data_IF_900291684524
#
_entry.id   IF_900291684524
#
_cell.length_a   1.000
_cell.length_b   1.000
_cell.length_c   1.000
_cell.angle_alpha   90.00
_cell.angle_beta   90.00
_cell.angle_gamma   90.00
#
_symmetry.space_group_name_H-M   'P 1'
#
loop_
_entity.id
_entity.type
_entity.pdbx_description
1 polymer ?
#
# COMPACT_ATOMS: atom_id res chain seq x y z
N UNK A 1 -10.68 -15.05 -23.76
CA UNK A 1 -11.22 -15.32 -22.68
C UNK A 1 -11.59 -13.68 -22.28
N UNK A 2 -13.64 -13.89 -21.33
CA UNK A 2 -13.74 -12.47 -21.43
C UNK A 2 -13.08 -11.80 -20.12
N UNK A 3 -13.01 -10.31 -20.62
CA UNK A 3 -11.79 -9.56 -19.56
C UNK A 3 -12.49 -9.61 -18.52
N UNK A 4 -12.47 -10.18 -17.11
CA UNK A 4 -13.31 -9.77 -15.89
C UNK A 4 -13.20 -8.87 -15.14
N UNK A 5 -14.24 -7.80 -15.57
CA UNK A 5 -14.80 -6.71 -15.38
C UNK A 5 -14.14 -6.18 -13.84
N UNK A 6 -13.77 -7.17 -13.20
CA UNK A 6 -13.36 -7.33 -11.69
C UNK A 6 -12.08 -6.50 -12.17
N UNK A 7 -11.23 -7.12 -12.93
CA UNK A 7 -9.75 -6.32 -13.13
C UNK A 7 -9.81 -4.41 -13.24
N UNK A 8 -10.68 -4.07 -14.15
CA UNK A 8 -10.98 -2.22 -13.63
C UNK A 8 -11.42 -1.64 -12.63
N UNK A 9 -11.77 -2.84 -11.30
CA UNK A 9 -12.26 -1.75 -10.33
C UNK A 9 -10.81 -0.88 -9.42
N UNK A 10 -9.88 -1.92 -9.58
CA UNK A 10 -8.38 -1.56 -8.55
C UNK A 10 -8.06 -0.24 -9.33
N UNK A 11 -7.84 -0.41 -10.84
CA UNK A 11 -7.80 0.92 -11.58
C UNK A 11 -8.35 2.21 -11.51
N UNK A 12 -9.48 2.09 -11.04
CA UNK A 12 -10.88 3.09 -10.73
C UNK A 12 -10.84 3.66 -9.94
N UNK A 13 -10.59 2.64 -8.22
CA UNK A 13 -10.28 3.22 -7.37
C UNK A 13 -8.87 4.02 -6.86
N UNK A 14 -7.96 3.50 -7.38
CA UNK A 14 -6.85 4.71 -7.86
C UNK A 14 -6.58 5.64 -8.50
N UNK A 15 -7.54 5.87 -9.52
CA UNK A 15 -7.88 6.90 -10.51
C UNK A 15 -9.01 7.79 -9.03
N UNK A 16 -9.57 7.12 -8.32
CA UNK A 16 -10.33 8.42 -7.72
C UNK A 16 -9.49 8.69 -7.01
N UNK A 17 -8.74 7.63 -6.16
CA UNK A 17 -7.79 8.73 -5.00
C UNK A 17 -6.83 9.32 -6.00
N UNK A 18 -6.29 9.19 -7.23
CA UNK A 18 -5.32 10.54 -7.93
C UNK A 18 -5.90 11.49 -8.37
N UNK A 19 -7.34 12.15 -8.45
CA UNK A 19 -8.24 12.75 -8.53
C UNK A 19 -8.31 13.52 -7.33
N UNK A 20 -8.87 12.92 -6.30
CA UNK A 20 -8.90 13.28 -5.07
C UNK A 20 -7.90 13.94 -4.37
N UNK A 21 -6.68 13.41 -4.33
CA UNK A 21 -4.57 13.66 -4.19
C UNK A 21 -4.45 15.10 -5.08
N UNK A 22 -4.97 15.09 -6.43
CA UNK A 22 -4.57 16.28 -7.63
C UNK A 22 -5.65 17.27 -6.58
N UNK A 23 -6.92 17.33 -6.27
CA UNK A 23 -7.48 18.44 -5.76
C UNK A 23 -7.49 18.96 -4.24
N UNK A 24 -6.58 18.33 -3.84
CA UNK A 24 -5.67 18.33 -2.33
C UNK A 24 -4.32 19.03 -2.26
N UNK A 25 -3.43 19.10 -3.94
CA UNK A 25 -2.28 18.88 -3.64
C UNK A 25 -1.90 20.48 -3.54
N UNK A 26 -2.57 21.25 -3.49
CA UNK A 26 -2.23 22.83 -3.58
C UNK A 26 -1.99 23.23 -1.73
N UNK A 27 -2.70 21.64 -0.85
CA UNK A 27 -2.20 21.98 0.22
C UNK A 27 -0.87 21.91 1.28
N UNK A 28 0.29 21.27 0.00
CA UNK A 28 1.41 21.69 0.11
C UNK A 28 1.51 19.89 1.14
N UNK A 29 2.65 19.84 1.31
CA UNK A 29 3.24 18.90 2.61
C UNK A 29 4.16 17.74 2.14
N UNK A 30 5.04 17.39 2.68
CA UNK A 30 5.53 16.06 2.36
C UNK A 30 4.66 14.84 2.06
N UNK A 31 3.75 14.55 2.96
CA UNK A 31 3.20 13.49 3.42
C UNK A 31 1.92 13.43 1.99
N UNK A 32 1.82 14.47 1.49
CA UNK A 32 0.89 14.89 0.61
C UNK A 32 1.51 14.66 -0.71
N UNK A 33 2.34 14.80 -0.97
CA UNK A 33 3.17 14.57 -1.83
C UNK A 33 3.96 13.37 -2.17
N UNK A 34 4.01 12.48 -0.97
CA UNK A 34 4.47 11.13 -0.92
C UNK A 34 3.91 10.09 -1.49
N UNK A 35 2.18 10.77 -0.60
CA UNK A 35 1.14 9.64 -0.82
C UNK A 35 0.71 9.87 -2.74
N UNK A 36 0.72 10.90 -3.04
CA UNK A 36 0.70 11.24 -4.08
C UNK A 36 1.22 10.10 -5.31
N UNK A 37 2.47 10.33 -5.14
CA UNK A 37 3.63 9.38 -5.87
C UNK A 37 3.26 8.55 -5.32
N UNK A 38 3.29 7.63 -4.56
CA UNK A 38 2.44 6.20 -4.19
C UNK A 38 1.81 6.19 -5.16
N UNK A 39 0.58 6.89 -5.09
CA UNK A 39 -0.92 6.24 -5.47
C UNK A 39 -0.77 6.36 -7.20
N UNK A 40 0.12 7.48 -7.80
CA UNK A 40 0.46 7.24 -9.13
C UNK A 40 1.42 6.59 -9.74
N UNK A 41 2.22 5.88 -8.72
CA UNK A 41 3.13 4.66 -8.88
C UNK A 41 2.47 3.50 -9.40
N UNK A 42 1.53 2.84 -8.09
CA UNK A 42 0.69 1.66 -8.05
C UNK A 42 -0.53 1.83 -9.06
N UNK A 43 -0.66 3.03 -9.79
CA UNK A 43 -1.73 3.17 -10.85
C UNK A 43 -0.83 2.73 -12.27
N UNK A 44 0.43 3.39 -12.54
CA UNK A 44 1.27 3.11 -13.69
C UNK A 44 1.64 1.18 -13.64
N UNK A 45 1.70 1.10 -12.44
CA UNK A 45 1.81 -0.51 -12.04
C UNK A 45 0.72 -1.66 -12.81
N UNK A 46 -0.31 -1.07 -12.16
CA UNK A 46 -1.59 -1.70 -12.81
C UNK A 46 -2.13 -1.65 -14.27
N UNK A 47 -1.71 -0.43 -14.61
CA UNK A 47 -1.93 -0.29 -16.18
C UNK A 47 -1.09 -1.18 -17.11
N UNK A 48 0.08 -0.80 -16.41
CA UNK A 48 1.15 -2.30 -16.89
C UNK A 48 1.13 -3.33 -17.15
N UNK A 49 0.78 -3.79 -15.98
CA UNK A 49 -0.06 -5.22 -15.82
C UNK A 49 -0.82 -5.48 -16.60
N UNK A 50 -2.30 -4.81 -16.38
CA UNK A 50 -3.38 -5.14 -17.60
C UNK A 50 -2.56 -5.38 -18.94
N UNK A 51 -1.78 -4.32 -19.33
CA UNK A 51 -1.24 -4.30 -20.78
C UNK A 51 -0.52 -5.69 -21.26
N UNK A 52 0.76 -5.88 -19.98
CA UNK A 52 0.66 -7.06 -20.25
C UNK A 52 -0.03 -8.20 -20.37
N UNK A 53 -0.68 -8.63 -19.16
CA UNK A 53 -2.19 -9.90 -19.47
C UNK A 53 -2.47 -9.63 -20.88
N UNK A 54 -2.98 -8.76 -21.26
CA UNK A 54 -3.71 -8.88 -22.79
C UNK A 54 -2.39 -9.67 -23.67
N UNK A 55 -1.48 -9.22 -23.71
CA UNK A 55 -0.09 -9.87 -24.57
C UNK A 55 0.79 -11.07 -24.20
N UNK A 56 1.36 -11.40 -22.72
CA UNK A 56 1.81 -12.16 -22.89
C UNK A 56 1.96 -12.98 -21.58
N UNK A 57 0.61 -12.74 -21.13
CA UNK A 57 -0.13 -13.42 -19.66
C UNK A 57 0.68 -13.47 -18.60
N UNK A 58 2.28 -13.16 -18.47
CA UNK A 58 2.93 -13.32 -16.79
C UNK A 58 3.33 -11.71 -17.18
N UNK A 59 3.27 -11.18 -15.85
CA UNK A 59 3.04 -10.35 -14.94
C UNK A 59 3.80 -9.81 -13.37
N UNK A 60 4.00 -11.23 -12.81
CA UNK A 60 4.83 -11.07 -11.62
C UNK A 60 5.93 -10.60 -11.34
N UNK A 61 7.04 -10.64 -11.80
CA UNK A 61 8.29 -9.63 -11.84
C UNK A 61 7.68 -8.13 -11.57
N UNK A 62 6.68 -7.75 -12.09
CA UNK A 62 6.32 -6.08 -12.19
C UNK A 62 6.11 -6.30 -10.77
N UNK A 63 5.38 -7.05 -10.15
CA UNK A 63 4.96 -6.84 -8.98
C UNK A 63 6.15 -7.13 -7.77
N UNK A 64 7.09 -7.95 -7.96
CA UNK A 64 8.34 -8.46 -7.60
C UNK A 64 9.31 -7.09 -7.26
N UNK A 65 9.35 -6.30 -8.45
CA UNK A 65 10.25 -4.65 -8.62
C UNK A 65 9.16 -3.83 -7.78
N UNK A 66 7.98 -3.74 -8.27
CA UNK A 66 7.15 -2.43 -7.19
C UNK A 66 7.05 -2.53 -6.14
N UNK A 67 7.15 -4.03 -5.10
CA UNK A 67 6.55 -4.35 -3.73
C UNK A 67 7.94 -3.66 -3.13
N UNK A 68 9.01 -3.75 -3.28
CA UNK A 68 10.18 -2.78 -2.64
C UNK A 68 10.19 -1.23 -3.06
N UNK A 69 9.65 -1.06 -3.74
CA UNK A 69 9.46 0.56 -4.06
C UNK A 69 8.25 1.22 -3.41
N UNK A 70 7.20 -0.06 -3.28
CA UNK A 70 6.21 0.61 -2.40
C UNK A 70 6.36 0.59 -0.70
N UNK A 71 6.91 -0.23 -0.31
CA UNK A 71 7.88 -0.23 0.79
C UNK A 71 8.43 1.10 1.46
N UNK A 72 9.12 0.90 0.36
CA UNK A 72 10.04 2.29 0.90
C UNK A 72 9.12 3.75 0.75
N UNK A 73 8.09 3.64 -0.09
CA UNK A 73 6.97 5.07 0.09
C UNK A 73 6.53 4.86 1.56
N UNK A 74 6.14 3.85 2.13
CA UNK A 74 5.18 3.50 3.14
C UNK A 74 6.16 3.98 4.10
N UNK A 75 7.34 3.47 4.14
CA UNK A 75 8.28 3.92 4.94
C UNK A 75 8.19 5.38 5.33
N UNK A 76 8.65 6.32 4.07
CA UNK A 76 8.95 7.25 3.75
C UNK A 76 7.42 8.15 4.67
N UNK A 77 6.26 7.39 4.49
CA UNK A 77 4.91 7.88 4.84
C UNK A 77 4.89 7.90 6.29
N UNK A 78 5.47 6.67 6.48
CA UNK A 78 5.61 6.52 8.03
C UNK A 78 6.48 7.49 8.95
N UNK A 79 7.28 7.81 8.65
CA UNK A 79 9.05 8.61 8.93
C UNK A 79 8.32 10.28 8.70
N UNK A 80 6.87 11.09 8.20
CA UNK A 80 6.12 12.13 8.70
C UNK A 80 5.74 11.68 9.36
N UNK A 81 5.12 11.15 10.28
CA UNK A 81 4.43 10.74 11.33
C UNK A 81 4.86 10.56 12.73
N UNK A 82 6.53 10.27 12.61
CA UNK A 82 7.61 9.17 13.97
C UNK A 82 8.85 9.95 13.42
N UNK A 83 9.06 11.02 12.99
CA UNK A 83 10.40 11.31 13.16
C UNK A 83 11.45 11.33 14.24
N UNK A 84 10.97 10.82 15.35
CA UNK A 84 11.82 10.28 16.55
C UNK A 84 12.03 9.37 15.56
N UNK A 85 11.65 7.97 15.07
CA UNK A 85 12.01 6.94 15.01
C UNK A 85 12.75 6.66 13.32
N UNK A 86 14.00 7.45 12.92
CA UNK A 86 14.12 7.32 11.57
C UNK A 86 15.47 6.48 11.99
N UNK A 87 16.35 6.30 12.72
CA UNK A 87 17.20 5.36 13.04
C UNK A 87 16.21 3.76 13.12
N UNK A 88 14.95 3.70 13.72
CA UNK A 88 14.07 2.37 13.75
C UNK A 88 13.51 1.92 11.81
N UNK A 89 13.20 3.37 11.57
CA UNK A 89 12.49 3.48 10.16
C UNK A 89 13.67 2.51 8.95
N UNK A 90 14.82 3.48 9.51
CA UNK A 90 16.05 2.91 8.19
C UNK A 90 16.11 1.27 8.68
N UNK A 91 16.48 0.97 9.92
CA UNK A 91 16.72 -0.65 9.83
C UNK A 91 15.80 -1.17 9.30
N UNK A 92 14.64 -1.27 9.64
CA UNK A 92 13.37 -1.48 9.28
C UNK A 92 13.41 -1.34 7.41
N UNK A 93 14.23 -0.55 7.11
CA UNK A 93 13.90 -0.40 5.56
C UNK A 93 14.90 -1.31 4.94
N UNK A 94 16.22 -1.69 5.64
CA UNK A 94 17.56 -2.49 5.63
C UNK A 94 16.94 -3.58 5.59
N UNK A 95 16.27 -4.33 7.03
CA UNK A 95 15.87 -5.32 6.88
C UNK A 95 14.45 -6.05 6.37
N UNK A 96 14.00 -5.19 5.48
CA UNK A 96 12.75 -5.84 4.35
C UNK A 96 13.54 -5.80 3.30
N UNK A 97 14.51 -4.96 2.86
CA UNK A 97 15.19 -5.24 1.38
C UNK A 97 15.67 -6.06 1.20
N UNK A 98 16.62 -6.48 2.76
CA UNK A 98 17.68 -7.35 2.43
C UNK A 98 16.62 -9.22 2.79
N UNK A 99 15.26 -9.11 3.36
CA UNK A 99 14.49 -9.91 3.34
C UNK A 99 14.19 -10.44 1.63
N UNK A 100 13.56 -9.55 1.03
CA UNK A 100 13.26 -9.18 -0.55
C UNK A 100 14.31 -9.88 -1.72
N UNK A 101 16.07 -9.93 -1.44
CA UNK A 101 16.72 -9.97 -1.69
C UNK A 101 17.12 -11.54 -1.62
N UNK A 102 16.88 -11.60 -0.28
CA UNK A 102 17.03 -13.25 0.02
C UNK A 102 15.80 -14.11 -0.89
N UNK A 103 14.81 -13.50 -0.86
CA UNK A 103 13.96 -14.07 -1.46
C UNK A 103 14.35 -14.46 -3.00
N UNK A 104 14.70 -13.40 -3.51
CA UNK A 104 15.07 -13.60 -4.66
C UNK A 104 16.29 -14.33 -5.33
N UNK A 105 17.08 -14.37 -4.14
CA UNK A 105 18.48 -15.49 -4.39
C UNK A 105 17.83 -16.98 -4.15
N UNK A 106 16.42 -16.93 -3.80
CA UNK A 106 16.13 -18.66 -3.32
C UNK A 106 15.45 -19.12 -4.65
N UNK A 107 14.21 -17.86 -5.08
CA UNK A 107 13.41 -17.95 -6.14
C UNK A 107 14.32 -19.03 -7.49
N UNK A 108 13.48 -20.16 -7.65
CA UNK A 108 13.88 -20.11 -8.78
C UNK A 108 13.55 -19.83 -10.01
N UNK A 109 12.88 -19.10 -10.63
CA UNK A 109 12.14 -18.25 -11.66
C UNK A 109 12.06 -16.76 -10.88
N UNK A 110 12.48 -15.66 -11.78
CA UNK A 110 11.74 -14.37 -11.37
C UNK A 110 10.02 -14.35 -12.06
N UNK A 111 9.47 -15.37 -12.54
CA UNK A 111 8.06 -15.84 -13.16
C UNK A 111 6.91 -15.62 -11.49
N UNK A 112 7.67 -16.34 -10.45
CA UNK A 112 6.94 -16.25 -9.31
C UNK A 112 7.32 -15.10 -8.37
N UNK A 113 6.39 -15.43 -7.63
CA UNK A 113 6.24 -14.07 -6.65
C UNK A 113 7.15 -14.52 -5.29
N UNK A 114 7.51 -13.46 -4.79
CA UNK A 114 8.93 -13.58 -4.00
C UNK A 114 8.14 -13.44 -2.36
N UNK A 115 7.03 -14.84 -2.27
CA UNK A 115 6.04 -14.34 -1.41
C UNK A 115 6.65 -14.07 0.34
N UNK A 116 7.97 -14.51 0.87
CA UNK A 116 8.73 -14.40 1.74
C UNK A 116 9.28 -12.97 2.37
N UNK A 117 9.33 -12.06 0.62
CA UNK A 117 9.83 -10.84 0.93
C UNK A 117 8.58 -9.77 1.53
N UNK A 118 7.52 -10.22 0.34
CA UNK A 118 6.24 -9.70 0.15
C UNK A 118 5.61 -9.57 1.83
N UNK A 119 5.43 -10.92 2.11
CA UNK A 119 5.12 -11.38 4.02
C UNK A 119 5.67 -10.24 4.60
N UNK A 120 7.56 -10.26 5.12
CA UNK A 120 8.34 -9.36 5.86
C UNK A 120 7.65 -7.88 5.53
N UNK A 121 8.10 -7.35 4.23
CA UNK A 121 7.67 -6.20 4.60
C UNK A 121 5.90 -6.30 4.50
N UNK A 122 5.28 -6.24 4.49
CA UNK A 122 3.61 -6.17 4.91
C UNK A 122 4.01 -6.32 6.83
N UNK A 123 4.39 -7.06 7.40
CA UNK A 123 4.44 -6.96 8.99
C UNK A 123 4.84 -5.58 8.97
N UNK A 124 5.93 -5.49 8.90
CA UNK A 124 6.89 -4.13 8.89
C UNK A 124 5.62 -2.94 8.44
N UNK A 125 5.01 -2.80 7.32
CA UNK A 125 4.48 -1.64 7.10
C UNK A 125 3.88 -2.35 8.30
N UNK A 126 2.87 -3.17 8.51
CA UNK A 126 1.18 -2.93 9.32
C UNK A 126 2.08 -2.46 10.74
N UNK A 127 3.30 -3.26 11.00
CA UNK A 127 3.73 -2.60 12.47
C UNK A 127 3.76 -0.85 12.35
N UNK A 128 4.19 -0.10 11.41
CA UNK A 128 4.94 1.22 11.49
C UNK A 128 3.54 1.81 11.69
N UNK A 129 2.28 1.48 10.74
CA UNK A 129 1.55 1.85 10.41
C UNK A 129 -0.14 1.93 11.25
N UNK A 130 0.42 0.79 12.45
CA UNK A 130 -0.36 0.70 13.81
C UNK A 130 0.56 1.72 14.60
N UNK A 131 1.60 1.83 14.65
CA UNK A 131 2.48 3.32 15.60
C UNK A 131 2.16 4.46 14.92
N UNK A 132 2.19 4.55 13.37
CA UNK A 132 1.84 5.76 13.53
C UNK A 132 0.23 6.08 13.53
N UNK A 133 -0.99 5.55 13.66
CA UNK A 133 -2.23 5.22 13.88
C UNK A 133 -2.41 5.77 15.40
N UNK A 134 -1.20 4.90 16.17
CA UNK A 134 -1.28 4.89 17.69
C UNK A 134 -0.61 6.68 18.11
N UNK A 135 0.18 7.05 17.50
CA UNK A 135 0.73 8.54 17.64
C UNK A 135 -0.27 9.43 16.90
N UNK A 136 -1.31 8.92 16.23
CA UNK A 136 -2.23 9.83 15.73
C UNK A 136 -3.30 10.37 16.49
N UNK A 137 -3.57 9.12 17.32
CA UNK A 137 -4.21 9.02 18.58
C UNK A 137 -4.04 9.64 19.80
N UNK A 138 -2.68 9.83 20.19
CA UNK A 138 -2.08 10.07 21.56
C UNK A 138 -2.24 12.08 21.09
N UNK A 139 -2.20 12.45 19.71
CA UNK A 139 -1.79 13.95 19.90
C UNK A 139 -3.07 15.12 19.56
N UNK A 140 -4.22 13.83 19.13
CA UNK A 140 -5.45 14.57 18.23
C UNK A 140 -6.62 15.09 19.16
N UNK A 141 -6.54 16.42 19.73
CA UNK A 141 -7.77 16.80 20.81
C UNK A 141 -9.17 16.12 20.34
N UNK A 142 -9.15 16.13 18.79
CA UNK A 142 -10.70 15.99 18.45
C UNK A 142 -10.83 14.24 17.62
N UNK A 143 -11.99 14.12 17.49
CA UNK A 143 -12.05 12.78 16.92
C UNK A 143 -11.34 12.29 16.17
N UNK A 144 -10.65 11.12 16.16
CA UNK A 144 -10.02 10.36 14.90
C UNK A 144 -10.37 10.75 13.93
N UNK A 145 -11.46 9.87 14.27
CA UNK A 145 -12.46 10.50 12.58
C UNK A 145 -12.13 11.19 11.92
N UNK A 146 -12.06 12.41 12.61
CA UNK A 146 -11.77 14.15 11.80
C UNK A 146 -10.35 13.97 10.86
N UNK A 147 -9.36 12.89 11.11
CA UNK A 147 -8.15 13.07 10.97
C UNK A 147 -8.09 12.51 9.64
N UNK A 148 -7.80 13.36 8.51
CA UNK A 148 -7.08 12.46 7.22
C UNK A 148 -6.31 11.76 6.90
N UNK A 149 -5.37 11.81 8.08
CA UNK A 149 -4.16 10.70 8.24
C UNK A 149 -4.11 9.31 8.88
N UNK A 150 -5.24 9.66 10.04
CA UNK A 150 -6.21 8.22 10.36
C UNK A 150 -6.88 7.48 9.12
N UNK A 151 -7.33 7.63 8.32
CA UNK A 151 -8.06 7.26 7.68
C UNK A 151 -7.11 6.80 6.52
N UNK A 152 -6.06 7.66 5.89
CA UNK A 152 -4.87 6.97 5.06
C UNK A 152 -4.18 5.38 5.67
N UNK A 153 -4.02 5.89 6.95
CA UNK A 153 -3.02 4.97 7.59
C UNK A 153 -3.83 3.51 7.86
N UNK A 154 -5.02 3.68 8.67
CA UNK A 154 -6.19 2.30 8.23
C UNK A 154 -6.77 1.55 7.12
N UNK A 155 -6.76 2.37 5.88
CA UNK A 155 -6.33 1.75 4.40
C UNK A 155 -4.93 0.95 4.46
N UNK A 156 -4.20 1.69 4.93
CA UNK A 156 -2.73 0.86 4.71
C UNK A 156 -2.51 -0.40 5.72
N UNK A 157 -3.18 -0.37 7.38
CA UNK A 157 -3.16 -1.21 7.92
C UNK A 157 -4.28 -2.44 7.51
N UNK A 158 -5.53 -2.15 7.00
CA UNK A 158 -5.68 -3.18 6.78
C UNK A 158 -5.75 -3.87 5.73
N UNK A 159 -5.46 -3.26 4.66
CA UNK A 159 -4.63 -4.10 3.43
C UNK A 159 -3.22 -5.15 4.06
N UNK A 160 -2.40 -4.45 4.59
CA UNK A 160 -1.50 -4.77 4.95
C UNK A 160 -1.16 -6.03 6.09
N UNK A 161 -2.23 -5.46 6.69
CA UNK A 161 -2.54 -6.84 8.20
C UNK A 161 -3.33 -7.95 7.01
N UNK A 162 -4.21 -7.33 6.33
CA UNK A 162 -4.93 -8.68 5.60
C UNK A 162 -4.02 -9.22 4.88
N UNK A 163 -3.56 -9.15 3.75
CA UNK A 163 -2.89 -9.68 2.52
C UNK A 163 -2.00 -10.49 3.11
N UNK A 164 -1.20 -10.58 4.50
CA UNK A 164 -0.78 -11.72 5.13
C UNK A 164 -1.11 -12.77 5.03
N UNK A 165 -1.77 -13.39 6.23
CA UNK A 165 -2.36 -14.30 5.87
C UNK A 165 -2.85 -14.84 4.50
N UNK A 166 -3.17 -14.33 3.45
CA UNK A 166 -3.77 -14.73 2.20
C UNK A 166 -2.86 -15.21 1.09
N UNK A 167 -1.55 -14.18 1.42
CA UNK A 167 -0.96 -14.32 0.05
C UNK A 167 0.18 -15.28 0.74
N UNK A 168 0.27 -15.50 2.19
CA UNK A 168 0.91 -17.14 2.78
C UNK A 168 -0.06 -18.49 2.73
N UNK A 169 -1.24 -18.14 2.34
CA UNK A 169 -1.89 -19.69 2.29
C UNK A 169 -1.71 -19.64 0.40
N UNK A 170 -2.03 -18.59 -0.31
CA UNK A 170 -2.11 -18.74 -1.81
C UNK A 170 -0.86 -19.69 -2.00
N UNK A 171 0.12 -19.22 -1.28
CA UNK A 171 1.47 -19.87 -1.47
C UNK A 171 1.51 -21.67 -1.50
N UNK A 172 0.66 -21.47 -0.15
CA UNK A 172 0.81 -22.84 0.35
C UNK A 172 -0.20 -23.95 -0.28
N UNK A 173 -1.18 -23.29 -1.54
CA UNK A 173 -2.60 -23.59 -2.10
C UNK A 173 -2.40 -23.62 -3.59
N UNK A 174 -1.42 -23.17 -3.75
CA UNK A 174 -1.03 -22.56 -5.37
C UNK A 174 -1.17 -24.20 -6.27
N UNK A 175 -0.97 -24.79 -6.20
CA UNK A 175 -1.03 -26.02 -7.02
C UNK A 175 -1.91 -27.36 -6.73
N UNK A 176 -3.29 -26.55 -5.89
CA UNK A 176 -4.31 -28.09 -4.88
C UNK A 176 -5.34 -27.70 -5.30
N UNK A 177 -5.96 -26.22 -5.15
CA UNK A 177 -6.94 -26.13 -5.61
C UNK A 177 -7.17 -24.18 -6.42
N UNK A 178 -7.73 -24.54 -7.87
CA UNK A 178 -7.57 -23.20 -8.76
C UNK A 178 -8.55 -22.57 -7.94
N UNK A 179 -9.92 -22.78 -8.02
CA UNK A 179 -11.01 -22.32 -7.44
C UNK A 179 -10.62 -21.69 -6.07
N UNK A 180 -10.21 -22.27 -5.02
CA UNK A 180 -9.77 -21.41 -3.68
C UNK A 180 -9.14 -20.53 -4.42
N UNK A 181 -7.71 -20.80 -4.62
CA UNK A 181 -6.71 -19.80 -5.36
C UNK A 181 -7.21 -18.53 -5.87
N UNK A 182 -8.11 -18.46 -6.46
CA UNK A 182 -8.97 -17.32 -7.32
C UNK A 182 -9.88 -16.72 -6.00
N UNK A 183 -10.69 -17.41 -5.24
CA UNK A 183 -11.25 -16.81 -4.27
C UNK A 183 -10.25 -16.09 -3.07
N UNK A 184 -9.40 -16.12 -2.86
CA UNK A 184 -8.43 -16.04 -2.12
C UNK A 184 -7.81 -14.28 -2.65
N UNK A 185 -7.47 -14.49 -3.58
CA UNK A 185 -7.21 -13.82 -4.77
C UNK A 185 -8.07 -12.09 -5.09
N UNK A 186 -9.21 -12.74 -4.82
CA UNK A 186 -9.93 -11.39 -4.88
C UNK A 186 -10.28 -10.73 -3.46
N UNK A 187 -10.16 -11.54 -2.40
CA UNK A 187 -9.49 -10.87 -1.11
C UNK A 187 -8.97 -9.47 -1.28
N UNK A 188 -7.66 -10.28 -1.92
CA UNK A 188 -6.63 -9.10 -1.90
C UNK A 188 -6.87 -7.82 -2.90
N UNK A 189 -7.31 -8.13 -3.67
CA UNK A 189 -8.03 -7.26 -4.53
C UNK A 189 -9.31 -6.28 -3.62
N UNK A 190 -10.09 -6.89 -3.45
CA UNK A 190 -11.20 -6.22 -2.35
C UNK A 190 -10.27 -5.10 -1.44
N UNK A 191 -9.14 -6.23 -0.75
CA UNK A 191 -8.31 -5.08 0.31
C UNK A 191 -8.06 -3.99 -0.59
N UNK A 192 -7.58 -4.34 -1.70
CA UNK A 192 -6.51 -2.62 -2.14
C UNK A 192 -7.31 -1.95 -2.57
N UNK A 193 -8.80 -2.43 -3.16
CA UNK A 193 -9.82 -0.96 -3.45
C UNK A 193 -9.93 -0.72 -2.54
N UNK A 194 -10.62 -1.29 -1.09
CA UNK A 194 -10.50 -0.46 -0.04
C UNK A 194 -9.26 0.70 0.51
N UNK A 195 -8.46 0.05 0.56
CA UNK A 195 -7.45 0.88 0.69
C UNK A 195 -7.14 2.09 -0.22
N UNK A 196 -7.35 1.90 -1.02
CA UNK A 196 -7.63 3.18 -2.15
C UNK A 196 -8.71 3.88 -1.53
N UNK A 197 -9.93 3.12 -1.73
CA UNK A 197 -11.07 4.26 -1.54
C UNK A 197 -10.85 5.31 0.24
N UNK A 198 -10.27 4.77 0.70
CA UNK A 198 -9.64 5.29 2.05
C UNK A 198 -9.03 6.12 1.73
N UNK A 199 -8.07 6.58 1.10
CA UNK A 199 -7.09 7.27 0.93
C UNK A 199 -7.22 8.28 -0.18
N UNK A 200 -8.44 7.88 -1.05
CA UNK A 200 -9.43 8.60 -1.65
C UNK A 200 -10.02 9.95 -0.86
N UNK A 201 -10.42 8.82 0.23
CA UNK A 201 -11.52 9.77 1.02
C UNK A 201 -10.52 10.57 2.22
N UNK A 202 -9.78 10.00 2.62
CA UNK A 202 -8.54 11.16 2.96
C UNK A 202 -8.34 12.40 2.48
N UNK A 203 -7.77 12.43 1.20
CA UNK A 203 -7.82 13.73 0.42
C UNK A 203 -8.60 14.01 0.42
N UNK A 204 -9.91 13.92 0.28
CA UNK A 204 -11.08 14.53 0.40
C UNK A 204 -11.60 15.25 1.21
N UNK A 205 -11.56 14.88 2.69
CA UNK A 205 -11.42 15.22 3.81
C UNK A 205 -10.29 16.74 4.29
N UNK A 206 -9.40 16.02 3.67
CA UNK A 206 -8.50 17.11 3.65
C UNK A 206 -8.48 18.41 3.01
N UNK A 207 -8.64 18.19 1.55
CA UNK A 207 -9.15 19.23 1.09
C UNK A 207 -10.67 19.88 1.62
N UNK A 208 -11.62 19.53 2.58
CA UNK A 208 -12.55 20.08 2.89
C UNK A 208 -12.49 20.88 4.25
N UNK A 209 -11.56 20.32 4.97
CA UNK A 209 -10.49 20.96 5.87
C UNK A 209 -10.04 22.15 5.53
N UNK A 210 -9.03 22.37 4.48
CA UNK A 210 -8.10 23.22 4.10
C UNK A 210 -6.65 22.58 4.61
N UNK A 211 -6.45 21.70 5.32
CA UNK A 211 -5.64 21.55 6.01
C UNK A 211 -5.19 19.85 5.73
N UNK A 212 -3.69 19.63 5.80
CA UNK A 212 -3.32 18.32 6.35
C UNK A 212 -2.37 18.31 7.54
N UNK A 213 -2.91 16.87 8.16
CA UNK A 213 -2.53 16.99 9.52
C UNK A 213 -1.17 16.86 9.75
N UNK A 214 0.23 17.38 8.90
CA UNK A 214 1.36 17.27 8.70
C UNK A 214 1.67 18.67 9.87
N UNK A 215 1.79 17.95 10.81
CA UNK A 215 1.99 19.26 12.45
C UNK A 215 1.46 19.90 12.63
N UNK A 216 0.39 19.97 14.19
CA UNK A 216 0.35 20.74 15.28
C UNK A 216 1.88 20.87 15.36
N UNK A 217 2.68 22.30 14.36
CA UNK A 217 3.67 23.08 14.68
C UNK A 217 2.96 23.27 16.68
N UNK A 218 3.39 22.98 17.69
CA UNK A 218 3.70 23.41 19.41
C UNK A 218 3.89 24.80 18.80
N UNK A 219 3.10 25.84 19.03
CA UNK A 219 3.02 26.91 19.22
C UNK A 219 4.41 27.28 20.01
#
# INVERSE_FOLDING_TARGET
MPFPFQALYLPLAMVIALVAWWRARSLGGAFLRWSGVLVLAALAVELWALMLRWRWGHNTWLYNVFTPIEFLLMLRLAACHLPQHRIALLVSAAVGLAGMALAFVRASSTDILLVEGVVLMAVIITGWSLAALWNIAQRVDRPLAASPSFWFFLGVLLYFCGIVPFVSMLYLLDHDDPQLTNALYWIVIVLAILRYLLAAFAFGMARRQRQWDEHGRRA
#
